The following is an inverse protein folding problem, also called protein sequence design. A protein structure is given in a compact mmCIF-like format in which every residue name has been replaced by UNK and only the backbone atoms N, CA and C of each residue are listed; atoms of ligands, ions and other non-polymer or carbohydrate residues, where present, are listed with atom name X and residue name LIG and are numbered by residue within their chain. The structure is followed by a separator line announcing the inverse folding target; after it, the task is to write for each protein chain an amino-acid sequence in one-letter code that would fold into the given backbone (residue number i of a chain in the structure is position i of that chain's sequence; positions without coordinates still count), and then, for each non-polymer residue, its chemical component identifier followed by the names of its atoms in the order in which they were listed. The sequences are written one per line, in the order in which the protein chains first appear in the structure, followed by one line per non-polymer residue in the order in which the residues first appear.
data_IF_410002127150
#
_entry.id   IF_410002127150
#
_cell.length_a   1.000
_cell.length_b   1.000
_cell.length_c   1.000
_cell.angle_alpha   90.00
_cell.angle_beta   90.00
_cell.angle_gamma   90.00
#
_symmetry.space_group_name_H-M   'P 1'
#
loop_
_entity.id
_entity.type
_entity.pdbx_description
1 polymer ?
#
# COMPACT_ATOMS: atom_id res chain seq x y z
N UNK A 1 -12.31 -10.01 -11.87
CA UNK A 1 -11.44 -10.48 -10.89
C UNK A 1 -10.12 -10.43 -11.07
N UNK A 2 -9.34 -10.20 -9.83
CA UNK A 2 -7.75 -10.85 -10.57
C UNK A 2 -7.66 -12.62 -9.90
N UNK A 3 -7.05 -13.00 -10.95
CA UNK A 3 -7.61 -14.29 -11.50
C UNK A 3 -6.60 -15.01 -10.89
N UNK A 4 -5.13 -14.28 -10.34
CA UNK A 4 -3.84 -14.73 -10.22
C UNK A 4 -3.24 -13.99 -9.04
N UNK A 5 -2.53 -14.59 -8.03
CA UNK A 5 -1.93 -14.14 -7.30
C UNK A 5 -0.96 -12.85 -7.24
N UNK A 6 -0.82 -11.52 -6.91
CA UNK A 6 -0.24 -10.56 -7.08
C UNK A 6 1.49 -10.62 -6.94
N UNK A 7 2.46 -10.62 -7.66
CA UNK A 7 3.49 -11.03 -7.87
C UNK A 7 4.30 -9.26 -8.22
N UNK A 8 5.62 -8.84 -7.37
CA UNK A 8 6.05 -7.80 -7.50
C UNK A 8 5.83 -6.97 -6.84
N UNK A 9 5.84 -5.43 -6.90
CA UNK A 9 5.54 -4.12 -6.39
C UNK A 9 4.30 -3.32 -6.24
N UNK A 10 3.89 -3.75 -5.68
CA UNK A 10 2.74 -2.64 -5.46
C UNK A 10 2.44 -1.21 -5.04
N UNK A 11 2.61 -0.23 -5.53
CA UNK A 11 2.45 1.07 -4.88
C UNK A 11 1.67 1.34 -3.69
N UNK A 12 1.51 2.47 -3.22
CA UNK A 12 1.03 2.95 -2.11
C UNK A 12 1.10 4.45 -2.62
N UNK A 13 0.36 4.74 -3.21
CA UNK A 13 0.33 6.36 -4.09
C UNK A 13 -0.19 7.27 -2.57
N UNK A 14 0.67 8.10 -2.87
CA UNK A 14 0.21 9.84 -2.57
C UNK A 14 -0.98 10.36 -3.36
N UNK A 15 -2.01 10.76 -2.56
CA UNK A 15 -2.92 11.56 -2.92
C UNK A 15 -2.34 13.25 -3.18
N UNK A 16 -2.26 13.01 -4.29
CA UNK A 16 -1.84 14.84 -4.99
C UNK A 16 -3.16 15.91 -4.32
N UNK A 17 -2.21 16.90 -3.72
CA UNK A 17 -3.13 18.12 -3.53
C UNK A 17 -2.43 19.04 -3.71
N UNK A 18 -3.39 20.28 -3.99
CA UNK A 18 -2.92 21.50 -4.62
C UNK A 18 -2.24 21.85 -3.33
N UNK A 19 -2.08 23.62 -3.77
CA UNK A 19 -1.52 24.53 -2.30
C UNK A 19 -2.36 24.84 -2.04
N UNK A 20 -3.90 24.66 -1.72
CA UNK A 20 -4.90 24.71 -1.09
C UNK A 20 -5.73 23.74 -0.37
N UNK A 21 -4.79 22.31 -0.69
CA UNK A 21 -5.50 21.28 -0.25
C UNK A 21 -6.38 21.02 -0.63
N UNK A 22 -6.49 20.82 -2.41
CA UNK A 22 -7.77 20.63 -2.97
C UNK A 22 -7.13 19.64 -3.50
N UNK A 23 -7.77 18.49 -3.98
CA UNK A 23 -7.32 17.23 -4.94
C UNK A 23 -6.78 18.08 -6.16
N UNK A 24 -5.44 17.24 -6.66
CA UNK A 24 -4.70 17.36 -8.06
C UNK A 24 -4.58 16.04 -8.40
N UNK A 25 -5.69 15.57 -9.04
CA UNK A 25 -6.38 14.94 -10.09
C UNK A 25 -5.36 14.85 -11.35
N UNK A 26 -4.83 15.74 -12.03
CA UNK A 26 -3.95 15.90 -13.54
C UNK A 26 -2.64 15.06 -13.06
N UNK A 27 -2.00 15.31 -11.90
CA UNK A 27 -1.13 14.32 -11.35
C UNK A 27 -1.45 12.50 -11.91
N UNK A 28 -2.11 12.35 -11.62
CA UNK A 28 -2.46 10.92 -11.81
C UNK A 28 -1.97 9.97 -12.86
N UNK A 29 -2.03 11.18 -13.96
CA UNK A 29 -1.77 9.95 -15.20
C UNK A 29 -0.33 10.01 -15.66
N UNK A 30 0.57 11.11 -14.97
CA UNK A 30 1.92 11.06 -14.84
C UNK A 30 2.74 9.78 -13.77
N UNK A 31 2.05 10.04 -12.98
CA UNK A 31 2.10 9.44 -11.84
C UNK A 31 2.18 7.86 -12.29
N UNK A 32 1.20 7.30 -12.67
CA UNK A 32 0.94 5.71 -13.39
C UNK A 32 1.92 5.79 -14.25
N UNK A 33 1.81 6.62 -15.30
CA UNK A 33 3.17 6.40 -16.30
C UNK A 33 4.82 6.09 -15.29
N UNK A 34 5.06 6.44 -14.47
CA UNK A 34 6.30 7.06 -13.62
C UNK A 34 6.42 5.65 -13.00
N UNK A 35 5.10 5.01 -12.20
CA UNK A 35 4.62 3.66 -11.92
C UNK A 35 5.27 2.74 -12.94
N UNK A 36 4.54 2.72 -14.02
CA UNK A 36 5.02 2.06 -14.93
C UNK A 36 6.07 1.53 -15.47
N UNK A 37 7.12 2.42 -15.67
CA UNK A 37 8.28 2.91 -15.97
C UNK A 37 9.02 1.72 -15.02
N UNK A 38 8.66 2.20 -14.03
CA UNK A 38 9.64 1.44 -12.89
C UNK A 38 9.26 -0.04 -12.30
N UNK A 39 8.77 -0.59 -13.24
CA UNK A 39 8.16 -1.60 -12.92
C UNK A 39 7.37 -2.22 -11.84
N UNK A 40 6.95 -0.98 -11.63
CA UNK A 40 5.17 -1.34 -10.24
C UNK A 40 4.56 -2.14 -10.95
N UNK A 41 3.88 -2.90 -10.77
CA UNK A 41 2.15 -3.80 -10.82
C UNK A 41 1.58 -3.38 -10.52
N UNK A 42 0.79 -2.16 -10.01
CA UNK A 42 0.04 -1.61 -9.27
C UNK A 42 -0.08 -0.31 -8.33
N UNK A 43 -1.58 -0.21 -8.24
CA UNK A 43 -1.73 1.04 -7.23
C UNK A 43 -2.53 0.42 -5.76
N UNK A 44 -2.35 0.72 -4.84
CA UNK A 44 -3.38 0.58 -3.45
C UNK A 44 -3.80 1.94 -3.01
N UNK A 45 -4.54 2.27 -3.91
CA UNK A 45 -4.79 3.95 -3.39
C UNK A 45 -5.91 4.35 -2.32
N UNK A 46 -5.57 5.41 -1.96
CA UNK A 46 -6.33 5.82 -0.73
C UNK A 46 -6.21 5.19 0.61
N UNK A 47 -5.19 4.37 0.27
CA UNK A 47 -4.35 3.89 1.34
C UNK A 47 -4.20 4.90 2.58
N UNK A 48 -2.91 4.40 3.82
CA UNK A 48 -2.09 5.50 4.47
C UNK A 48 -1.73 6.42 4.07
N UNK A 49 -0.80 5.67 3.49
CA UNK A 49 0.20 6.70 2.27
C UNK A 49 -0.51 7.81 1.48
N UNK A 50 -1.68 7.41 1.08
CA UNK A 50 -2.64 8.22 0.19
C UNK A 50 -3.75 8.97 0.93
N UNK A 51 -3.71 9.00 2.32
CA UNK A 51 -3.88 9.80 2.91
C UNK A 51 -5.67 9.63 3.47
N UNK A 52 -6.35 8.23 2.99
CA UNK A 52 -7.36 8.18 2.83
C UNK A 52 -8.56 8.07 4.11
N UNK A 53 -7.66 8.50 5.18
CA UNK A 53 -8.52 8.88 6.66
C UNK A 53 -9.06 10.63 6.47
N UNK A 54 -8.27 11.06 5.67
CA UNK A 54 -8.52 12.70 5.97
C UNK A 54 -8.72 12.85 4.14
N UNK A 55 -9.61 12.01 3.41
CA UNK A 55 -10.27 12.14 1.74
C UNK A 55 -11.97 11.92 2.66
N UNK A 56 -12.69 12.81 2.22
CA UNK A 56 -13.92 12.94 1.67
C UNK A 56 -14.31 11.53 1.06
N UNK A 57 -15.61 10.87 1.33
CA UNK A 57 -16.34 9.91 0.17
C UNK A 57 -15.68 10.31 -1.08
N UNK A 58 -16.68 11.64 -1.21
CA UNK A 58 -16.70 12.07 -2.91
C UNK A 58 -15.55 12.37 -3.29
N UNK A 59 -14.47 12.74 -2.62
CA UNK A 59 -12.79 12.83 -2.97
C UNK A 59 -12.28 11.62 -3.49
N UNK A 60 -12.75 10.30 -2.52
CA UNK A 60 -12.43 9.11 -2.68
C UNK A 60 -12.75 7.96 -3.67
N UNK A 61 -14.06 9.04 -4.41
CA UNK A 61 -14.65 8.67 -5.34
C UNK A 61 -14.47 8.99 -6.37
N UNK A 62 -13.28 10.59 -6.33
CA UNK A 62 -13.18 11.07 -7.68
C UNK A 62 -11.82 10.63 -7.64
N UNK A 63 -10.98 10.38 -6.76
CA UNK A 63 -9.62 9.35 -7.00
C UNK A 63 -9.40 7.75 -7.68
N UNK A 64 -10.54 7.18 -7.59
CA UNK A 64 -10.50 5.93 -7.28
C UNK A 64 -11.26 6.07 -9.14
N UNK A 65 -12.32 6.96 -9.65
CA UNK A 65 -12.51 7.28 -11.19
C UNK A 65 -11.27 7.97 -12.01
N UNK A 66 -10.87 8.58 -11.41
CA UNK A 66 -8.87 8.70 -12.22
C UNK A 66 -8.13 8.06 -12.63
N UNK A 67 -7.99 7.06 -11.37
CA UNK A 67 -7.35 5.70 -11.30
C UNK A 67 -7.92 4.52 -12.37
N UNK A 68 -8.99 4.66 -12.32
CA UNK A 68 -9.65 3.27 -13.31
C UNK A 68 -9.56 3.48 -14.68
N UNK A 69 -9.77 5.20 -14.62
CA UNK A 69 -10.07 5.46 -16.29
C UNK A 69 -8.44 4.83 -17.20
N UNK A 70 -7.46 5.01 -16.30
CA UNK A 70 -6.10 4.69 -16.66
C UNK A 70 -5.75 3.40 -16.72
N UNK A 71 -6.46 2.76 -15.58
CA UNK A 71 -5.60 0.85 -15.19
C UNK A 71 -6.59 -0.24 -16.24
N UNK A 72 -8.22 0.63 -16.00
CA UNK A 72 -9.12 -0.54 -16.72
C UNK A 72 -8.84 -1.14 -18.08
N UNK A 73 -7.89 -0.61 -18.77
CA UNK A 73 -7.74 -1.37 -20.38
C UNK A 73 -5.97 -1.79 -19.90
N UNK A 74 -5.71 -1.96 -18.87
CA UNK A 74 -4.46 -2.30 -18.57
C UNK A 74 -4.55 -3.56 -17.44
N UNK A 75 -4.77 -4.84 -17.88
CA UNK A 75 -4.48 -5.86 -17.17
C UNK A 75 -3.35 -6.52 -17.01
N UNK A 76 -1.96 -6.29 -17.04
CA UNK A 76 -1.12 -5.92 -16.01
C UNK A 76 -0.56 -4.91 -14.93
N UNK A 77 -1.50 -4.01 -14.76
CA UNK A 77 -1.64 -3.20 -13.72
C UNK A 77 -3.11 -3.24 -12.70
N UNK A 78 -2.85 -3.81 -11.38
CA UNK A 78 -3.80 -4.42 -10.43
C UNK A 78 -4.25 -2.79 -9.97
N UNK A 79 -5.55 -2.61 -9.63
CA UNK A 79 -5.40 -1.91 -8.97
C UNK A 79 -6.89 -1.57 -7.33
N UNK A 80 -6.18 -1.35 -6.14
CA UNK A 80 -6.70 -1.80 -5.50
C UNK A 80 -7.54 -0.61 -4.76
N UNK A 81 -8.09 -0.78 -4.20
CA UNK A 81 -9.34 0.86 -4.03
C UNK A 81 -9.16 0.06 -1.93
N UNK A 82 -8.37 1.26 -1.60
CA UNK A 82 -8.80 1.19 0.14
C UNK A 82 -10.08 1.74 0.31
N UNK A 83 -11.13 0.84 1.14
CA UNK A 83 -12.44 1.70 1.72
C UNK A 83 -12.51 2.68 2.84
N UNK A 84 -11.78 1.66 3.61
CA UNK A 84 -11.35 2.83 5.00
C UNK A 84 -11.02 1.89 5.96
N UNK A 85 -11.94 2.14 7.29
CA UNK A 85 -12.23 1.02 8.96
C UNK A 85 -13.16 1.59 9.29
N UNK A 86 -13.47 2.68 9.57
CA UNK A 86 -14.23 2.82 11.18
C UNK A 86 -15.75 2.78 10.27
N UNK A 87 -16.28 3.81 9.40
CA UNK A 87 -17.30 3.59 8.94
C UNK A 87 -17.71 2.29 7.78
N UNK A 88 -18.38 1.20 8.34
CA UNK A 88 -18.96 0.15 7.31
C UNK A 88 -19.84 0.35 6.52
N UNK A 89 -20.40 0.90 6.69
CA UNK A 89 -21.69 1.31 5.86
C UNK A 89 -21.07 2.73 4.66
N UNK A 90 -20.17 3.19 4.91
CA UNK A 90 -19.86 3.82 3.70
C UNK A 90 -18.54 3.24 3.08
N UNK A 91 -18.04 1.98 3.91
CA UNK A 91 -17.12 1.33 3.30
C UNK A 91 -17.82 0.52 2.17
N UNK A 92 -19.13 0.02 2.58
CA UNK A 92 -20.28 -0.69 1.84
C UNK A 92 -20.36 -0.22 0.55
N UNK A 93 -20.59 1.01 0.52
CA UNK A 93 -21.25 2.20 -0.20
C UNK A 93 -20.04 2.19 -1.42
N UNK A 94 -18.56 2.71 -0.86
CA UNK A 94 -17.40 2.32 -1.55
C UNK A 94 -17.61 1.98 -2.16
N UNK A 95 -17.16 0.27 -1.79
CA UNK A 95 -17.09 -1.06 -2.63
C UNK A 95 -17.94 -1.30 -4.02
N UNK A 96 -19.30 -1.04 -3.34
CA UNK A 96 -20.30 -0.67 -4.58
C UNK A 96 -19.43 -0.16 -5.66
N UNK A 97 -19.34 0.80 -5.48
CA UNK A 97 -18.56 2.06 -6.44
C UNK A 97 -17.78 1.15 -7.47
N UNK A 98 -16.17 1.10 -6.55
CA UNK A 98 -15.28 0.50 -6.36
C UNK A 98 -15.60 -0.86 -7.82
N UNK A 99 -16.34 -1.42 -7.16
CA UNK A 99 -17.00 -2.64 -8.52
C UNK A 99 -17.43 -2.03 -9.94
N UNK A 100 -18.48 -1.26 -9.82
CA UNK A 100 -19.12 -0.27 -10.86
C UNK A 100 -17.78 0.37 -11.78
N UNK A 101 -16.92 0.86 -10.92
CA UNK A 101 -15.75 1.64 -11.70
C UNK A 101 -14.76 0.55 -12.59
N UNK A 102 -14.87 -0.53 -11.80
CA UNK A 102 -13.76 -1.53 -12.37
C UNK A 102 -12.41 -1.97 -11.73
N UNK A 103 -12.55 -1.43 -10.33
CA UNK A 103 -11.23 -1.47 -9.35
C UNK A 103 -11.36 -3.15 -9.45
N UNK A 104 -9.86 -3.63 -9.72
CA UNK A 104 -9.69 -5.43 -9.63
C UNK A 104 -9.62 -5.61 -7.79
N UNK A 105 -9.36 -4.97 -6.96
CA UNK A 105 -9.47 -5.25 -5.55
C UNK A 105 -10.13 -4.05 -4.96
N UNK A 106 -10.92 -4.46 -3.54
CA UNK A 106 -11.41 -3.75 -2.83
C UNK A 106 -10.51 -3.94 -1.21
N UNK A 107 -9.93 -3.46 -0.26
CA UNK A 107 -9.17 -3.15 0.98
C UNK A 107 -9.87 -2.57 1.88
N UNK A 108 -9.93 -3.44 2.93
CA UNK A 108 -10.89 -2.73 4.35
C UNK A 108 -9.63 -3.01 5.57
N UNK A 109 -9.24 -2.14 6.65
CA UNK A 109 -8.71 -2.27 7.53
C UNK A 109 -10.10 -2.41 8.77
N UNK A 110 -9.33 -3.22 9.85
CA UNK A 110 -9.91 -3.05 11.34
C UNK A 110 -10.71 -1.57 11.65
N UNK A 111 -11.83 -1.40 11.77
CA UNK A 111 -12.33 -0.52 12.45
C UNK A 111 -11.42 -0.14 13.85
N UNK A 112 -10.89 1.01 14.22
CA UNK A 112 -9.95 1.48 14.69
C UNK A 112 -10.59 2.64 16.36
N UNK A 113 -11.69 3.26 16.07
CA UNK A 113 -12.33 3.71 17.09
C UNK A 113 -13.17 2.59 17.76
N UNK A 114 -14.26 2.16 17.48
CA UNK A 114 -14.87 1.44 17.92
C UNK A 114 -14.46 -0.30 17.52
N UNK A 115 -13.74 -0.45 18.06
CA UNK A 115 -12.75 -1.92 17.67
C UNK A 115 -13.91 -3.31 17.40
N UNK A 116 -13.65 -4.16 16.68
CA UNK A 116 -14.16 -5.61 17.10
C UNK A 116 -13.83 -6.36 17.98
N UNK A 117 -14.50 -6.71 18.81
CA UNK A 117 -14.07 -7.64 20.13
C UNK A 117 -13.68 -8.86 19.98
N UNK A 118 -13.36 -9.26 18.66
CA UNK A 118 -12.96 -10.35 18.55
C UNK A 118 -12.60 -10.80 16.95
N UNK A 119 -11.80 -11.40 16.51
CA UNK A 119 -11.47 -11.82 15.22
C UNK A 119 -12.69 -12.13 14.30
N UNK A 120 -13.97 -13.01 15.08
CA UNK A 120 -15.54 -13.51 14.59
C UNK A 120 -15.89 -12.04 14.18
N UNK A 121 -16.07 -11.06 14.88
CA UNK A 121 -16.62 -9.81 14.48
C UNK A 121 -15.84 -8.91 13.74
N UNK A 122 -14.62 -9.21 13.53
CA UNK A 122 -14.05 -8.62 12.66
C UNK A 122 -14.17 -9.46 11.25
N UNK A 123 -14.41 -10.32 10.94
CA UNK A 123 -14.50 -11.62 9.58
C UNK A 123 -16.03 -11.16 9.26
N UNK A 124 -17.07 -10.70 10.34
CA UNK A 124 -18.01 -10.52 10.22
C UNK A 124 -18.51 -8.87 9.36
N UNK A 125 -17.33 -8.45 9.74
CA UNK A 125 -17.38 -6.54 8.90
C UNK A 125 -17.01 -6.85 7.29
N UNK A 126 -15.90 -8.05 7.28
CA UNK A 126 -15.29 -8.63 6.17
C UNK A 126 -16.44 -9.16 5.09
N UNK A 127 -17.29 -10.05 5.60
CA UNK A 127 -18.29 -10.23 4.87
C UNK A 127 -19.25 -9.05 4.29
N UNK A 128 -19.90 -8.48 5.12
CA UNK A 128 -20.77 -7.23 5.43
C UNK A 128 -20.25 -6.37 4.31
N UNK A 129 -18.86 -6.09 3.78
CA UNK A 129 -18.37 -4.83 3.22
C UNK A 129 -17.82 -5.87 1.71
N UNK A 130 -17.56 -7.14 1.57
CA UNK A 130 -17.21 -8.33 0.66
C UNK A 130 -18.48 -8.28 -0.43
N UNK A 131 -19.87 -8.86 0.47
CA UNK A 131 -21.04 -8.60 0.09
C UNK A 131 -21.64 -8.20 -0.93
N UNK A 132 -21.29 -6.75 -0.66
CA UNK A 132 -21.44 -5.30 -1.43
C UNK A 132 -20.75 -5.18 -2.97
N UNK A 133 -19.79 -5.95 -3.11
CA UNK A 133 -18.85 -6.05 -4.36
C UNK A 133 -18.67 -7.72 -4.45
N UNK A 134 -20.05 -8.17 -4.87
CA UNK A 134 -19.77 -9.88 -4.72
C UNK A 134 -18.67 -9.96 -6.13
N UNK A 135 -18.44 -9.27 -7.05
CA UNK A 135 -17.59 -9.75 -8.19
C UNK A 135 -16.03 -9.29 -8.10
N UNK A 136 -15.76 -8.50 -7.16
CA UNK A 136 -14.63 -7.78 -7.00
C UNK A 136 -13.77 -8.79 -5.80
N UNK A 137 -12.46 -8.95 -6.10
CA UNK A 137 -11.59 -9.38 -5.24
C UNK A 137 -11.11 -8.79 -3.59
N UNK A 138 -11.60 -9.19 -2.43
CA UNK A 138 -11.31 -8.23 -1.17
C UNK A 138 -10.44 -9.23 -0.38
N UNK A 139 -9.01 -8.06 -0.21
CA UNK A 139 -8.02 -7.77 0.33
C UNK A 139 -8.25 -7.23 1.97
N UNK A 140 -7.66 -8.25 3.00
CA UNK A 140 -7.78 -8.00 4.26
C UNK A 140 -6.42 -6.81 4.32
N UNK A 141 -6.25 -5.41 5.10
CA UNK A 141 -5.38 -4.21 5.35
C UNK A 141 -4.85 -4.79 6.53
N UNK A 142 -3.73 -5.74 7.13
CA UNK A 142 -3.70 -5.92 8.60
C UNK A 142 -2.20 -4.61 8.98
N UNK A 143 -2.30 -3.64 9.66
CA UNK A 143 -1.90 -2.63 9.72
C UNK A 143 -2.11 -2.13 11.82
N UNK A 144 -1.93 -3.21 12.34
CA UNK A 144 -1.95 -2.71 14.25
C UNK A 144 -1.72 -1.58 14.35
N UNK A 145 -0.20 -1.50 13.90
CA UNK A 145 0.43 0.04 14.79
C UNK A 145 -0.38 1.28 14.58
N UNK A 146 -1.11 1.71 13.33
CA UNK A 146 -2.63 2.02 13.43
C UNK A 146 -3.63 2.22 13.56
N UNK A 147 -4.06 0.80 13.73
CA UNK A 147 -5.51 0.21 14.22
C UNK A 147 -5.63 0.12 15.67
N UNK A 148 -4.80 -0.17 16.39
CA UNK A 148 -4.52 -1.43 17.59
C UNK A 148 -5.59 -2.01 17.56
N UNK A 149 -5.51 -3.14 16.29
CA UNK A 149 -6.33 -4.44 15.72
C UNK A 149 -5.29 -5.08 15.87
N UNK A 150 -5.07 -5.84 17.23
CA UNK A 150 -4.63 -6.62 17.26
C UNK A 150 -5.06 -8.39 17.36
N UNK A 151 -5.29 -8.81 16.04
CA UNK A 151 -5.33 -10.22 15.75
C UNK A 151 -4.53 -10.79 15.12
N UNK A 152 -4.48 -12.54 15.52
CA UNK A 152 -3.68 -13.23 14.63
C UNK A 152 -4.53 -13.17 13.20
N UNK A 153 -3.39 -13.15 12.79
CA UNK A 153 -4.27 -13.12 10.90
C UNK A 153 -4.67 -14.42 10.47
N UNK A 154 -3.64 -15.63 11.11
CA UNK A 154 -3.86 -17.24 11.33
C UNK A 154 -5.59 -16.96 11.57
N UNK A 155 -6.07 -16.50 12.53
CA UNK A 155 -7.35 -16.87 12.92
C UNK A 155 -8.17 -16.33 11.84
N UNK A 156 -8.10 -14.85 11.56
CA UNK A 156 -9.01 -14.48 10.66
C UNK A 156 -9.26 -15.21 9.06
N UNK A 157 -7.49 -15.23 8.50
CA UNK A 157 -7.78 -17.06 7.80
C UNK A 157 -8.79 -17.65 7.76
N UNK A 158 -8.67 -18.53 9.08
CA UNK A 158 -10.00 -19.52 9.27
C UNK A 158 -11.06 -18.74 9.34
N UNK A 159 -11.62 -17.97 9.97
CA UNK A 159 -12.62 -17.08 10.02
C UNK A 159 -13.46 -16.48 8.82
N UNK A 160 -12.76 -16.56 7.59
CA UNK A 160 -13.27 -15.78 6.33
C UNK A 160 -13.30 -16.55 5.40
N UNK A 161 -12.32 -18.21 6.11
CA UNK A 161 -12.52 -19.00 4.43
C UNK A 161 -13.89 -19.61 3.53
N UNK A 162 -14.76 -19.85 4.42
CA UNK A 162 -16.06 -20.16 3.93
C UNK A 162 -16.92 -19.08 4.70
N UNK A 163 -16.65 -17.72 4.72
CA UNK A 163 -17.44 -16.88 4.91
C UNK A 163 -17.95 -15.74 4.12
N UNK A 164 -16.83 -15.73 3.43
CA UNK A 164 -16.12 -14.33 2.01
C UNK A 164 -15.36 -14.87 0.71
N UNK A 165 -16.58 -15.42 0.32
CA UNK A 165 -16.09 -16.05 -1.15
C UNK A 165 -14.73 -15.20 -1.94
N UNK A 166 -15.47 -13.98 -1.73
CA UNK A 166 -14.33 -12.98 -2.62
C UNK A 166 -12.67 -12.48 -2.13
N UNK A 167 -13.12 -13.37 -0.56
CA UNK A 167 -11.66 -13.18 0.05
C UNK A 167 -10.24 -13.70 -0.77
N UNK A 168 -9.12 -13.00 -1.14
CA UNK A 168 -8.18 -12.98 -2.07
C UNK A 168 -7.42 -12.81 -1.01
N UNK A 169 -6.86 -12.13 0.20
CA UNK A 169 -5.52 -12.28 0.80
C UNK A 169 -5.46 -10.95 1.69
N UNK A 170 -4.10 -10.93 2.25
CA UNK A 170 -4.14 -9.95 3.61
C UNK A 170 -3.16 -9.10 2.84
N UNK A 171 -3.02 -7.28 2.92
CA UNK A 171 -1.88 -6.43 2.72
C UNK A 171 -1.26 -6.46 4.58
N UNK A 172 -0.02 -7.16 4.65
CA UNK A 172 0.29 -7.61 6.13
C UNK A 172 1.69 -6.12 6.32
N UNK A 173 1.03 -5.87 7.29
CA UNK A 173 1.60 -4.58 7.37
C UNK A 173 2.57 -5.10 9.36
N UNK A 174 2.96 -5.53 9.33
CA UNK A 174 3.68 -5.40 11.28
C UNK A 174 4.44 -6.99 10.89
N UNK A 175 5.17 -6.94 11.78
CA UNK A 175 6.30 -7.43 12.27
C UNK A 175 6.16 -9.36 12.88
N UNK A 176 5.34 -9.51 12.91
CA UNK A 176 5.10 -10.82 13.80
C UNK A 176 5.04 -11.99 12.34
N UNK A 177 6.60 -12.42 12.41
CA UNK A 177 7.12 -13.55 11.38
C UNK A 177 6.36 -14.81 11.53
N UNK A 178 6.21 -14.85 12.50
CA UNK A 178 5.03 -16.39 13.07
C UNK A 178 4.05 -16.44 12.05
N UNK A 179 2.99 -15.39 12.82
CA UNK A 179 1.54 -15.54 12.43
C UNK A 179 1.94 -15.83 10.87
N UNK A 180 2.81 -14.26 10.08
CA UNK A 180 2.76 -14.47 8.66
C UNK A 180 3.39 -15.31 8.04
N UNK A 181 4.14 -16.13 8.37
CA UNK A 181 4.50 -17.52 8.04
C UNK A 181 3.54 -18.68 8.37
N UNK A 182 2.50 -18.49 9.08
CA UNK A 182 1.63 -19.36 9.40
C UNK A 182 0.89 -19.02 8.29
N UNK A 183 0.13 -17.79 7.97
CA UNK A 183 -0.58 -17.26 7.22
C UNK A 183 -0.33 -17.94 5.44
N UNK A 184 0.95 -17.24 5.56
CA UNK A 184 1.64 -17.65 4.20
C UNK A 184 1.17 -19.32 3.57
N UNK A 185 1.10 -20.07 4.65
CA UNK A 185 1.22 -21.60 4.16
C UNK A 185 0.09 -22.15 4.85
N UNK A 186 -1.35 -21.39 4.54
CA UNK A 186 -2.61 -21.84 4.73
C UNK A 186 -3.28 -22.28 3.62
N UNK A 187 -3.38 -23.64 4.12
CA UNK A 187 -4.52 -24.29 3.06
C UNK A 187 -3.84 -24.70 1.88
N UNK A 188 -2.40 -24.67 1.76
CA UNK A 188 -1.46 -24.75 0.89
C UNK A 188 -1.26 -23.47 -0.40
N UNK A 189 -1.43 -22.66 0.58
CA UNK A 189 -0.33 -21.15 0.34
C UNK A 189 -2.03 -20.86 -0.67
N UNK A 190 -3.26 -20.98 -0.08
CA UNK A 190 -4.31 -20.59 -0.66
C UNK A 190 -4.66 -18.69 -1.00
N UNK A 191 -4.40 -18.24 0.09
CA UNK A 191 -4.41 -16.48 -0.18
C UNK A 191 -3.01 -15.80 -0.44
N UNK A 192 -3.33 -14.45 -0.74
CA UNK A 192 -2.34 -13.67 -1.52
C UNK A 192 -1.93 -13.21 -0.08
N UNK A 193 -0.99 -13.30 0.24
CA UNK A 193 -0.17 -12.36 1.41
C UNK A 193 0.68 -11.36 0.85
N UNK A 194 0.66 -9.95 0.84
CA UNK A 194 1.24 -9.11 0.56
C UNK A 194 2.20 -8.15 1.66
N UNK A 195 3.40 -8.13 1.20
CA UNK A 195 4.34 -7.62 2.23
C UNK A 195 3.81 -6.18 2.62
N UNK A 196 3.75 -5.54 3.30
CA UNK A 196 3.50 -4.30 3.61
C UNK A 196 4.74 -3.51 4.51
N UNK A 197 6.09 -3.94 4.60
CA UNK A 197 6.84 -3.07 5.42
C UNK A 197 8.57 -3.18 4.65
N UNK A 198 8.65 -2.34 3.86
CA UNK A 198 9.84 -1.73 3.28
C UNK A 198 10.83 -2.12 3.62
N UNK A 199 11.27 -1.91 4.68
CA UNK A 199 12.98 -2.07 5.59
C UNK A 199 12.40 -3.51 5.99
N UNK A 200 11.76 -4.33 5.80
CA UNK A 200 12.09 -5.61 6.44
C UNK A 200 11.82 -6.66 4.87
N UNK A 201 11.71 -5.71 3.87
CA UNK A 201 11.16 -6.40 2.69
C UNK A 201 11.92 -7.78 2.05
N UNK A 202 13.48 -8.05 2.31
CA UNK A 202 14.21 -9.29 2.49
C UNK A 202 13.70 -10.32 3.40
N UNK A 203 13.93 -10.24 4.55
CA UNK A 203 13.29 -11.10 5.81
C UNK A 203 12.00 -11.68 4.54
N UNK A 204 11.02 -11.15 4.46
CA UNK A 204 9.53 -11.71 3.45
C UNK A 204 9.81 -12.28 2.20
N UNK A 205 10.49 -12.08 1.46
CA UNK A 205 11.43 -12.81 0.48
C UNK A 205 11.59 -14.12 1.28
N UNK A 206 13.05 -14.69 2.12
CA UNK A 206 13.11 -15.64 3.00
C UNK A 206 12.10 -16.27 3.46
N UNK A 207 10.77 -16.19 3.54
CA UNK A 207 9.66 -16.88 4.10
C UNK A 207 8.63 -17.26 3.21
N UNK A 208 9.08 -16.71 1.46
CA UNK A 208 8.33 -16.89 0.47
C UNK A 208 7.27 -15.98 0.00
N UNK A 209 7.11 -14.50 0.34
CA UNK A 209 6.04 -13.54 0.06
C UNK A 209 6.96 -13.53 -1.35
N UNK A 210 5.68 -12.80 -2.09
CA UNK A 210 6.24 -12.87 -3.87
C UNK A 210 5.44 -11.58 -4.13
N UNK A 211 4.75 -10.41 -3.27
CA UNK A 211 4.19 -9.71 -3.77
C UNK A 211 4.31 -8.70 -2.40
N UNK A 212 3.99 -7.26 -2.39
CA UNK A 212 4.34 -6.48 -1.50
C UNK A 212 3.54 -5.47 -1.96
N UNK A 213 2.84 -4.08 -1.18
CA UNK A 213 2.30 -3.03 -1.00
C UNK A 213 3.57 -2.27 0.07
N UNK A 214 3.86 -1.04 -0.89
CA UNK A 214 4.26 0.05 0.20
C UNK A 214 4.67 1.32 -0.53
N UNK A 215 5.02 2.24 0.09
CA UNK A 215 4.77 3.49 0.18
C UNK A 215 6.44 4.16 -0.46
N UNK A 216 7.48 3.58 -0.23
CA UNK A 216 8.78 3.89 -1.19
C UNK A 216 8.85 3.31 -2.36
N UNK A 217 8.30 2.31 -2.77
CA UNK A 217 8.28 2.02 -4.23
C UNK A 217 7.56 3.55 -5.31
N UNK A 218 6.86 4.24 -4.55
CA UNK A 218 6.57 5.49 -5.31
C UNK A 218 7.66 6.23 -5.93
N UNK A 219 8.58 6.23 -5.25
CA UNK A 219 10.14 7.27 -5.49
C UNK A 219 11.52 6.09 -5.38
N UNK A 220 11.71 4.57 -4.93
CA UNK A 220 12.29 4.05 -4.91
C UNK A 220 12.01 2.41 -5.69
N UNK A 221 11.37 2.07 -6.50
CA UNK A 221 10.96 0.61 -7.26
C UNK A 221 12.24 0.33 -7.54
N UNK A 222 13.35 0.96 -8.09
CA UNK A 222 14.08 0.46 -8.91
C UNK A 222 15.39 -0.52 -7.43
N UNK A 223 15.20 -0.01 -6.80
CA UNK A 223 16.13 -0.24 -5.44
C UNK A 223 15.36 -1.50 -4.78
N UNK A 224 14.06 -2.07 -4.76
CA UNK A 224 13.31 -2.86 -4.30
C UNK A 224 13.34 -4.05 -5.38
N UNK A 225 13.14 -3.55 -7.42
CA UNK A 225 13.67 -5.03 -8.07
C UNK A 225 14.85 -4.95 -7.95
N UNK A 226 15.53 -4.44 -7.85
CA UNK A 226 17.17 -4.90 -7.53
C UNK A 226 17.36 -6.10 -6.45
N UNK A 227 16.46 -5.75 -5.37
CA UNK A 227 17.04 -6.78 -3.71
C UNK A 227 16.14 -7.79 -4.41
N UNK A 228 14.98 -7.69 -4.99
CA UNK A 228 14.23 -8.95 -5.18
C UNK A 228 15.34 -10.33 -6.36
N UNK A 229 16.02 -9.59 -7.36
CA UNK A 229 16.41 -9.95 -8.47
C UNK A 229 17.79 -10.64 -7.64
N UNK A 230 18.46 -9.66 -6.98
CA UNK A 230 19.45 -10.36 -6.03
C UNK A 230 19.16 -11.53 -5.23
N UNK A 231 17.48 -11.43 -4.45
CA UNK A 231 17.54 -12.59 -3.66
C UNK A 231 17.36 -13.95 -4.58
N UNK A 232 16.34 -13.56 -5.89
CA UNK A 232 16.42 -14.87 -6.46
C UNK A 232 17.24 -14.87 -7.32
N UNK A 233 18.45 -14.83 -7.58
CA UNK A 233 19.70 -15.02 -8.46
C UNK A 233 20.48 -15.63 -6.95
N UNK A 234 20.79 -15.85 -5.88
CA UNK A 234 20.95 -16.35 -4.58
C UNK A 234 21.84 -14.96 -4.07
N UNK A 235 22.43 -14.38 -4.87
CA UNK A 235 23.05 -13.41 -4.38
C UNK A 235 22.73 -12.41 -3.01
N UNK A 236 22.24 -13.27 -2.08
CA UNK A 236 22.36 -12.33 -0.86
C UNK A 236 23.45 -11.47 -0.16
N UNK A 237 24.50 -11.13 -0.50
CA UNK A 237 25.05 -10.24 0.01
C UNK A 237 24.65 -8.96 -0.65
N UNK A 238 24.38 -8.93 -1.76
CA UNK A 238 24.23 -8.02 -2.59
C UNK A 238 23.04 -7.64 -2.18
N UNK A 239 21.66 -8.60 -1.86
CA UNK A 239 20.11 -8.10 -1.37
C UNK A 239 20.43 -7.69 0.01
N UNK A 240 21.45 -7.98 0.98
CA UNK A 240 21.39 -7.81 2.20
C UNK A 240 22.03 -6.02 2.20
N UNK A 241 23.13 -5.43 1.38
CA UNK A 241 23.57 -3.96 0.97
C UNK A 241 22.22 -3.39 0.35
N UNK A 242 21.44 -3.65 -0.27
CA UNK A 242 20.21 -3.44 -0.93
C UNK A 242 19.00 -3.10 -0.04
N UNK A 243 18.94 -4.16 1.45
CA UNK A 243 18.37 -4.15 1.97
C UNK A 243 18.32 -2.98 3.02
N UNK A 244 19.84 -2.80 3.16
CA UNK A 244 20.26 -1.71 4.25
C UNK A 244 20.38 -0.35 3.73
N UNK A 245 20.35 -0.01 2.29
CA UNK A 245 19.85 1.03 1.67
C UNK A 245 18.50 1.96 1.86
N UNK A 246 17.70 0.37 1.96
CA UNK A 246 16.05 0.89 2.52
C UNK A 246 15.90 1.24 3.29
N UNK A 247 16.73 0.69 4.20
CA UNK A 247 16.65 0.78 5.63
C UNK A 247 16.82 2.67 5.78
N UNK A 248 18.23 2.88 5.34
CA UNK A 248 18.95 3.90 5.31
C UNK A 248 18.00 5.09 5.04
N UNK A 249 17.17 4.91 3.78
CA UNK A 249 16.71 5.79 3.28
C UNK A 249 15.10 5.97 4.12
N UNK A 250 14.62 5.04 4.69
CA UNK A 250 13.41 4.91 5.24
C UNK A 250 13.81 6.07 6.90
N UNK A 251 14.88 5.72 7.42
CA UNK A 251 15.35 6.06 8.32
C UNK A 251 15.27 7.78 8.26
N UNK A 252 15.71 8.64 7.34
CA UNK A 252 14.94 9.80 6.65
C UNK A 252 13.44 10.47 7.28
N UNK A 253 12.86 9.23 6.84
CA UNK A 253 11.55 9.76 7.09
C UNK A 253 10.96 9.86 8.55
N UNK A 254 11.55 9.14 9.67
CA UNK A 254 11.59 9.58 10.94
C UNK A 254 12.20 10.28 11.11
N UNK A 255 13.04 10.85 10.60
CA UNK A 255 14.13 12.02 11.36
C UNK A 255 13.70 13.38 10.81
N UNK A 256 12.23 13.52 9.53
CA UNK A 256 12.36 14.66 8.99
C UNK A 256 10.73 14.65 9.03
N UNK A 257 10.14 13.64 9.98
CA UNK A 257 8.45 13.75 10.03
C UNK A 257 7.77 12.92 10.16
N UNK A 258 7.72 11.47 9.42
CA UNK A 258 7.16 10.29 9.31
C UNK A 258 6.47 10.52 7.69
N UNK A 259 5.24 10.43 7.47
CA UNK A 259 5.08 9.87 6.47
C UNK A 259 4.87 11.52 5.57
N UNK A 260 4.88 12.63 5.89
CA UNK A 260 4.92 13.49 5.66
C UNK A 260 6.57 13.81 4.69
N UNK A 261 7.76 13.23 4.95
CA UNK A 261 8.62 12.96 4.34
C UNK A 261 8.63 12.25 2.92
N UNK A 262 7.70 11.68 2.72
CA UNK A 262 7.31 10.92 1.43
C UNK A 262 6.95 11.49 0.24
N UNK A 263 6.37 12.40 0.65
CA UNK A 263 5.94 13.89 -0.45
C UNK A 263 7.27 14.35 -0.84
N UNK A 264 8.04 14.92 0.00
CA UNK A 264 9.76 15.28 -0.29
C UNK A 264 10.19 14.27 -1.48
N UNK A 265 10.39 13.07 -0.72
CA UNK A 265 10.70 12.14 -1.87
C UNK A 265 10.29 12.46 -3.26
N UNK A 266 8.82 12.69 -3.14
CA UNK A 266 8.21 12.50 -4.68
C UNK A 266 8.70 13.80 -5.18
N UNK A 267 8.88 14.62 -4.60
CA UNK A 267 9.50 16.09 -5.39
C UNK A 267 10.79 15.85 -5.58
N UNK A 268 11.87 14.75 -5.33
CA UNK A 268 13.23 14.48 -6.00
C UNK A 268 13.32 13.78 -7.38
N UNK A 269 11.59 13.46 -7.36
CA UNK A 269 11.66 12.44 -8.53
C UNK A 269 10.65 12.74 -9.42
N UNK A 270 10.43 14.30 -9.31
CA UNK A 270 9.38 15.43 -10.27
C UNK A 270 8.23 15.26 -10.08
N UNK A 271 7.41 14.59 -9.04
CA UNK A 271 6.28 14.25 -9.01
C UNK A 271 5.42 14.96 -7.80
N UNK A 272 5.64 16.43 -7.99
CA UNK A 272 5.12 17.08 -6.54
C UNK A 272 3.66 16.88 -6.53
N UNK A 273 3.49 16.12 -5.18
CA UNK A 273 2.36 15.35 -4.61
C UNK A 273 1.46 16.77 -3.76
N UNK A 274 2.11 18.10 -3.65
CA UNK A 274 1.54 18.99 -2.32
C UNK A 274 2.11 18.44 -1.30
N UNK A 275 1.51 19.02 -0.06
CA UNK A 275 1.41 18.55 0.99
C UNK A 275 0.85 18.09 1.63
N UNK A 276 0.90 17.28 2.86
CA UNK A 276 -0.32 16.80 3.16
C UNK A 276 -1.57 17.70 4.37
N UNK A 277 -2.64 17.06 4.56
CA UNK A 277 -3.69 17.73 4.81
C UNK A 277 -3.23 17.64 6.93
N UNK A 278 -4.03 18.25 7.42
CA UNK A 278 -3.99 18.04 8.97
C UNK A 278 -4.88 17.04 9.35
N UNK A 279 -3.92 16.07 10.28
CA UNK A 279 -3.34 17.13 11.50
C UNK A 279 -1.63 16.54 10.81
N UNK A 280 -1.57 15.92 9.89
CA UNK A 280 -0.35 15.58 9.60
C UNK A 280 0.69 17.01 9.08
N UNK A 281 1.71 16.80 10.03
CA UNK A 281 2.93 18.35 9.87
C UNK A 281 3.62 18.52 8.48
N UNK A 282 3.87 19.57 7.72
CA UNK A 282 4.38 19.40 6.41
C UNK A 282 6.12 19.40 6.98
N UNK A 283 6.86 19.25 6.17
CA UNK A 283 8.19 19.69 5.88
C UNK A 283 8.78 21.21 6.05
N UNK A 284 9.25 21.64 6.71
CA UNK A 284 9.74 23.90 6.71
C UNK A 284 10.57 23.63 5.48
N UNK A 285 10.78 24.54 5.00
CA UNK A 285 11.69 25.04 3.34
C UNK A 285 13.32 24.74 4.10
N UNK A 286 13.52 24.76 5.21
CA UNK A 286 14.84 24.87 5.96
C UNK A 286 14.86 23.17 5.97
N UNK A 287 14.01 22.48 6.95
CA UNK A 287 14.13 20.86 6.82
C UNK A 287 14.11 19.99 5.57
N UNK A 288 13.80 20.65 4.36
CA UNK A 288 13.65 20.07 2.93
C UNK A 288 14.95 20.10 2.43
N UNK A 289 15.75 21.78 2.73
CA UNK A 289 17.37 21.85 2.07
C UNK A 289 18.28 20.40 3.19
N UNK A 290 18.09 20.54 4.33
CA UNK A 290 18.27 19.48 4.63
C UNK A 290 18.68 18.31 4.51
N UNK A 291 17.22 17.65 4.30
CA UNK A 291 16.61 16.75 3.62
C UNK A 291 17.19 16.00 2.62
N UNK A 292 17.54 17.08 1.61
CA UNK A 292 18.20 17.16 -0.01
C UNK A 292 19.41 16.54 0.10
N UNK A 293 20.23 17.07 1.13
CA UNK A 293 21.65 17.04 1.26
C UNK A 293 22.19 15.49 2.19
N UNK A 294 21.08 15.03 3.23
CA UNK A 294 20.81 13.79 3.27
C UNK A 294 20.50 12.75 2.27
N UNK A 295 19.60 12.79 1.79
CA UNK A 295 19.06 12.00 0.45
C UNK A 295 20.30 11.92 -0.96
N UNK A 296 21.19 13.22 -0.96
CA UNK A 296 21.83 13.23 -1.71
C UNK A 296 23.02 12.37 -1.13
N UNK A 297 23.62 12.33 -0.10
CA UNK A 297 24.39 11.78 0.88
C UNK A 297 24.25 10.14 0.79
N UNK A 298 23.02 9.57 0.68
CA UNK A 298 22.44 8.45 0.40
C UNK A 298 23.23 7.27 -0.68
N UNK A 299 23.49 8.53 -1.99
CA UNK A 299 23.53 8.24 -3.30
C UNK A 299 22.00 8.02 -3.69
N UNK A 300 21.01 8.69 -3.28
CA UNK A 300 19.61 8.40 -3.93
C UNK A 300 19.68 8.44 -5.72
N UNK A 301 20.09 9.20 -6.28
CA UNK A 301 20.22 9.39 -7.55
C UNK A 301 20.61 7.91 -8.09
N UNK A 302 21.21 7.38 -7.60
CA UNK A 302 21.75 5.91 -8.08
C UNK A 302 20.53 5.32 -8.13
N UNK A 303 19.29 4.64 -7.32
CA UNK A 303 18.50 4.17 -7.03
C UNK A 303 16.83 4.37 -7.04
N UNK A 304 16.86 5.93 -7.69
CA UNK A 304 15.17 6.26 -7.26
C UNK A 304 14.60 6.24 -8.62
N UNK A 305 13.50 6.34 -8.45
CA UNK A 305 12.21 6.10 -9.78
C UNK A 305 12.60 6.79 -10.52
N UNK A 306 11.91 7.07 -12.17
CA UNK A 306 12.34 7.84 -12.97
C UNK A 306 11.30 8.02 -13.57
N UNK A 307 10.83 9.34 -14.23
CA UNK A 307 9.63 9.43 -14.25
C UNK A 307 9.89 9.54 -16.23
#
# INVERSE_FOLDING_TARGET
MLNNKIEGLIAAPFTAFDQNGELNLDLIPTYYQSLKKNNVKGAFICGSTGEGVSLTFDEKVQVLKAWTALTKADPDFALIMFLGGTNVKECKQLAVISEQEGADAISFTSPYYFKPANVQQLAKCCQEIAASAPNTAFYYYHIPVLTGGNYNMIDLLEAVDDLVPTFKGIKYTHEDFMDFLSCLNYKNRKYDMLWGRDENMLSSLVLGTKGAVGSTYNYAAPLYNDLIAAYVQGNFEQANKLQQKSIDMIRLLGKYGGIATGKAYMKLVDLDCGGFRLPIANMSKENFELFKADVAALGFDSFKSIN
#
